data_IF_420216989935
#
_entry.id   IF_420216989935
#
_cell.length_a   1.000
_cell.length_b   1.000
_cell.length_c   1.000
_cell.angle_alpha   90.00
_cell.angle_beta   90.00
_cell.angle_gamma   90.00
#
_symmetry.space_group_name_H-M   'P 1'
#
loop_
_entity.id
_entity.type
_entity.pdbx_description
1 polymer ?
#
# COMPACT_ATOMS: atom_id res chain seq x y z
N UNK A 1 20.27 -31.95 33.72
CA UNK A 1 19.13 -30.58 33.58
C UNK A 1 19.73 -29.81 32.54
N UNK A 2 19.26 -29.54 31.58
CA UNK A 2 18.96 -28.59 30.48
C UNK A 2 18.95 -27.34 30.57
N UNK A 3 19.67 -26.39 30.55
CA UNK A 3 19.22 -24.87 29.36
C UNK A 3 20.41 -24.17 28.56
N UNK A 4 19.74 -24.40 27.65
CA UNK A 4 20.46 -23.71 26.12
C UNK A 4 20.51 -22.31 26.31
N UNK A 5 20.99 -21.48 26.37
CA UNK A 5 20.92 -19.59 26.59
C UNK A 5 21.39 -19.42 25.18
N UNK A 6 20.38 -18.73 24.24
CA UNK A 6 20.11 -18.79 22.82
C UNK A 6 21.23 -17.35 22.72
N UNK A 7 22.47 -17.26 21.80
CA UNK A 7 23.06 -16.49 21.17
C UNK A 7 22.00 -15.21 20.24
N UNK A 8 22.08 -14.14 21.52
CA UNK A 8 21.46 -12.75 20.90
C UNK A 8 22.03 -12.65 19.65
N UNK A 9 21.99 -12.69 18.11
CA UNK A 9 22.75 -12.18 17.21
C UNK A 9 22.18 -10.76 17.25
N UNK A 10 23.22 -9.73 16.58
CA UNK A 10 23.06 -8.55 16.12
C UNK A 10 22.62 -8.09 15.20
N UNK A 11 21.29 -7.45 15.01
CA UNK A 11 21.09 -7.18 13.90
C UNK A 11 21.34 -5.81 13.27
N UNK A 12 22.82 -5.99 13.25
CA UNK A 12 23.15 -4.58 12.16
C UNK A 12 22.45 -4.47 11.50
N UNK A 13 21.51 -2.96 11.06
CA UNK A 13 20.52 -2.84 10.46
C UNK A 13 21.45 -2.34 9.08
N UNK A 14 22.49 -2.68 8.37
CA UNK A 14 23.03 -2.46 6.90
C UNK A 14 22.39 -1.82 5.82
N UNK A 15 22.00 -0.83 5.90
CA UNK A 15 21.56 0.36 4.64
C UNK A 15 22.23 -0.44 3.55
N UNK A 16 21.20 -0.74 2.99
CA UNK A 16 21.93 -1.65 1.27
C UNK A 16 22.32 -0.33 0.87
N UNK A 17 23.33 -0.38 -0.09
CA UNK A 17 23.80 0.54 -0.61
C UNK A 17 22.80 0.68 -2.05
N UNK A 18 22.62 1.81 -2.65
CA UNK A 18 21.74 2.01 -4.13
C UNK A 18 22.77 1.25 -5.32
N UNK A 19 22.03 0.79 -5.64
CA UNK A 19 22.63 0.26 -6.92
C UNK A 19 22.97 1.49 -8.08
N UNK A 20 23.99 1.65 -8.94
CA UNK A 20 24.54 2.79 -9.00
C UNK A 20 23.87 2.44 -10.85
N UNK A 21 22.93 3.97 -11.01
CA UNK A 21 22.51 4.24 -12.46
C UNK A 21 20.69 4.40 -12.25
N UNK A 22 20.15 4.37 -11.35
CA UNK A 22 18.45 4.33 -11.07
C UNK A 22 18.34 6.12 -10.56
N UNK A 23 17.27 6.57 -11.45
CA UNK A 23 16.49 7.76 -10.95
C UNK A 23 16.52 7.35 -9.34
N UNK A 24 16.20 7.89 -8.36
CA UNK A 24 15.76 8.29 -6.85
C UNK A 24 14.72 8.68 -7.05
N UNK A 25 13.25 8.28 -7.20
CA UNK A 25 12.49 9.10 -7.09
C UNK A 25 12.24 9.26 -5.71
N UNK A 26 12.81 10.79 -5.60
CA UNK A 26 12.96 11.65 -4.18
C UNK A 26 11.78 11.49 -3.32
N UNK A 27 11.62 12.28 -2.32
CA UNK A 27 10.94 11.57 -1.52
C UNK A 27 8.91 12.34 -1.84
N UNK A 28 9.76 13.31 -2.73
CA UNK A 28 8.59 14.63 -3.15
C UNK A 28 7.76 13.40 -4.67
N UNK A 29 8.77 13.04 -5.19
CA UNK A 29 7.86 12.12 -6.49
C UNK A 29 7.06 11.47 -5.89
N UNK A 30 7.71 10.43 -4.71
CA UNK A 30 6.85 9.44 -4.16
C UNK A 30 5.68 9.98 -3.91
N UNK A 31 5.51 10.81 -3.21
CA UNK A 31 4.06 11.63 -2.66
C UNK A 31 3.36 11.99 -3.50
N UNK A 32 4.48 12.59 -4.74
CA UNK A 32 3.00 12.93 -6.03
C UNK A 32 2.42 11.72 -6.67
N UNK A 33 3.66 10.53 -6.73
CA UNK A 33 2.63 9.85 -7.42
C UNK A 33 1.59 9.11 -6.89
N UNK A 34 1.59 8.96 -5.51
CA UNK A 34 0.73 8.26 -4.16
C UNK A 34 0.08 9.10 -4.37
N UNK A 35 -0.09 10.30 -4.88
CA UNK A 35 -1.36 11.04 -4.90
C UNK A 35 -2.25 10.84 -6.48
N UNK A 36 -1.39 10.68 -7.36
CA UNK A 36 -2.00 10.28 -8.94
C UNK A 36 -2.26 8.96 -8.40
N UNK A 37 -2.12 8.07 -8.35
CA UNK A 37 -3.00 7.42 -7.92
C UNK A 37 -3.96 7.29 -7.30
N UNK A 38 -3.66 7.49 -5.99
CA UNK A 38 -5.33 7.80 -5.09
C UNK A 38 -6.24 8.67 -5.85
N UNK A 39 -6.08 9.43 -7.04
CA UNK A 39 -6.97 10.17 -7.81
C UNK A 39 -7.59 9.19 -8.85
N UNK A 40 -6.81 8.46 -9.14
CA UNK A 40 -7.63 7.79 -10.21
C UNK A 40 -8.02 6.02 -9.65
N UNK A 41 -7.87 6.08 -8.36
CA UNK A 41 -8.57 5.21 -7.69
C UNK A 41 -9.95 5.46 -7.15
N UNK A 42 -10.39 6.90 -6.86
CA UNK A 42 -11.02 7.39 -6.23
C UNK A 42 -12.26 7.94 -7.67
N UNK A 43 -11.43 8.25 -8.62
CA UNK A 43 -12.36 8.31 -9.77
C UNK A 43 -12.47 7.72 -10.79
N UNK A 44 -12.38 5.70 -9.52
CA UNK A 44 -12.48 4.82 -10.60
C UNK A 44 -12.07 5.22 -12.14
N UNK A 45 -11.08 5.00 -12.38
CA UNK A 45 -9.93 5.39 -13.89
C UNK A 45 -8.91 4.09 -13.30
N UNK A 46 -8.65 4.11 -12.15
CA UNK A 46 -7.95 2.77 -11.69
C UNK A 46 -8.65 1.77 -10.99
N UNK A 47 -8.56 0.47 -10.99
CA UNK A 47 -8.74 -0.74 -10.32
C UNK A 47 -8.03 -0.70 -9.12
N UNK A 48 -8.51 -1.02 -8.21
CA UNK A 48 -7.43 -1.75 -6.95
C UNK A 48 -6.15 -2.79 -7.43
N UNK A 49 -6.22 -3.00 -8.57
CA UNK A 49 -4.86 -4.48 -8.90
C UNK A 49 -4.18 -3.59 -9.67
N UNK A 50 -4.46 -2.54 -10.29
CA UNK A 50 -3.67 -1.78 -11.35
C UNK A 50 -3.42 -0.81 -10.54
N UNK A 51 -3.86 -0.06 -9.36
CA UNK A 51 -3.25 0.61 -8.43
C UNK A 51 -2.09 0.09 -7.47
N UNK A 52 -1.98 -1.04 -7.13
CA UNK A 52 -1.31 -1.83 -6.56
C UNK A 52 0.09 -1.99 -7.07
N UNK A 53 -0.43 -2.63 -8.36
CA UNK A 53 0.94 -3.04 -9.55
C UNK A 53 1.60 -1.43 -9.83
N UNK A 54 1.08 -0.74 -10.10
CA UNK A 54 1.42 0.67 -10.31
C UNK A 54 2.70 1.14 -9.17
N UNK A 55 1.70 1.05 -8.14
CA UNK A 55 2.76 1.22 -6.44
C UNK A 55 3.69 0.23 -6.12
N UNK A 56 3.70 -0.70 -6.74
CA UNK A 56 4.61 -1.44 -6.03
C UNK A 56 5.74 -1.09 -7.27
N UNK A 57 5.86 -0.80 -8.36
CA UNK A 57 6.71 -0.73 -9.61
C UNK A 57 7.50 0.69 -9.31
N UNK A 58 6.44 1.67 -9.29
CA UNK A 58 7.10 2.98 -9.21
C UNK A 58 7.51 3.81 -7.73
N UNK A 59 6.89 3.05 -7.21
CA UNK A 59 7.29 3.62 -5.58
C UNK A 59 8.28 2.84 -4.82
N UNK A 60 8.03 1.33 -4.89
CA UNK A 60 8.93 0.63 -4.12
C UNK A 60 9.39 -0.70 -4.97
N UNK A 61 9.73 0.09 -6.26
CA UNK A 61 10.99 -1.09 -7.55
C UNK A 61 10.80 -2.26 -6.48
N UNK A 62 9.87 -3.24 -6.57
CA UNK A 62 10.28 -4.44 -6.45
C UNK A 62 9.58 -5.56 -7.78
N UNK A 63 10.20 -6.57 -7.73
CA UNK A 63 9.58 -7.48 -8.49
C UNK A 63 8.60 -8.35 -7.60
N UNK A 64 6.99 -8.60 -8.43
CA UNK A 64 6.29 -9.64 -8.00
C UNK A 64 6.72 -10.45 -7.05
N UNK A 65 7.45 -11.16 -7.04
CA UNK A 65 8.18 -12.19 -6.37
C UNK A 65 8.35 -11.60 -4.50
N UNK A 66 9.31 -10.63 -5.35
CA UNK A 66 9.72 -9.34 -3.85
C UNK A 66 8.73 -9.29 -2.91
N UNK A 67 7.99 -8.64 -3.41
CA UNK A 67 6.58 -8.41 -3.23
C UNK A 67 5.82 -9.32 -2.47
N UNK A 68 5.26 -10.04 -2.93
CA UNK A 68 4.62 -10.95 -2.32
C UNK A 68 5.13 -12.12 -1.29
N UNK A 69 5.97 -11.83 -0.97
CA UNK A 69 7.09 -12.50 0.09
C UNK A 69 6.71 -11.35 1.08
N UNK A 70 7.28 -9.88 0.82
CA UNK A 70 7.18 -8.92 2.29
C UNK A 70 6.10 -9.15 2.54
N UNK A 71 5.01 -8.76 1.76
CA UNK A 71 3.68 -9.11 2.38
C UNK A 71 2.92 -9.78 2.85
N UNK A 72 3.74 -11.15 2.84
CA UNK A 72 3.24 -12.63 3.24
C UNK A 72 2.16 -12.75 2.30
N UNK A 73 2.03 -13.37 1.10
CA UNK A 73 1.27 -13.91 0.28
C UNK A 73 2.00 -14.74 -0.57
N UNK A 74 1.06 -15.34 -1.37
CA UNK A 74 1.88 -16.46 -2.79
C UNK A 74 1.85 -14.88 -3.87
N UNK A 75 3.13 -15.23 -4.77
CA UNK A 75 2.91 -14.92 -5.64
C UNK A 75 1.91 -15.01 -6.37
N UNK A 76 1.38 -16.65 -6.94
CA UNK A 76 -0.20 -16.07 -7.63
C UNK A 76 -1.13 -15.33 -6.96
N UNK A 77 -1.18 -15.37 -5.71
CA UNK A 77 -2.22 -14.50 -4.88
C UNK A 77 -2.02 -13.17 -5.22
N UNK A 78 -0.55 -12.66 -5.20
CA UNK A 78 -0.59 -10.97 -5.81
C UNK A 78 -1.08 -10.91 -6.97
N UNK A 79 -0.64 -11.73 -7.79
CA UNK A 79 -0.68 -11.44 -9.79
C UNK A 79 -2.23 -11.51 -9.81
N UNK A 80 -3.19 -12.63 -9.25
CA UNK A 80 -4.51 -12.38 -9.30
C UNK A 80 -5.30 -11.37 -9.08
N UNK A 81 -4.34 -10.54 -7.86
CA UNK A 81 -5.26 -9.53 -7.07
C UNK A 81 -4.64 -8.22 -8.13
N UNK A 82 -3.12 -8.04 -8.58
CA UNK A 82 -2.78 -7.07 -9.74
C UNK A 82 -3.10 -7.18 -10.75
N UNK A 83 -3.97 -8.38 -11.58
CA UNK A 83 -4.76 -8.41 -13.02
C UNK A 83 -6.06 -8.55 -12.85
N UNK A 84 -6.57 -7.63 -11.37
CA UNK A 84 -8.12 -7.48 -11.28
C UNK A 84 -8.97 -9.19 -11.41
N UNK A 85 -8.12 -10.59 -10.77
CA UNK A 85 -8.83 -11.57 -11.01
C UNK A 85 -9.48 -12.34 -9.78
N UNK A 86 -10.41 -13.00 -9.32
CA UNK A 86 -10.39 -13.83 -7.97
C UNK A 86 -10.93 -12.95 -6.95
N UNK A 87 -11.53 -13.13 -5.82
CA UNK A 87 -12.58 -12.48 -4.93
C UNK A 87 -11.44 -12.65 -3.77
N UNK A 88 -10.97 -11.97 -3.14
CA UNK A 88 -9.75 -12.15 -1.60
C UNK A 88 -10.82 -10.87 -0.97
N UNK A 89 -10.71 -11.83 0.34
CA UNK A 89 -11.21 -10.93 1.34
C UNK A 89 -10.22 -9.49 1.92
N UNK A 90 -11.16 -8.42 2.47
CA UNK A 90 -10.64 -7.34 3.04
C UNK A 90 -9.41 -7.48 3.89
N UNK A 91 -9.09 -8.57 4.35
CA UNK A 91 -7.44 -8.67 5.08
C UNK A 91 -6.61 -9.20 4.05
N UNK A 92 -7.17 -9.87 3.07
CA UNK A 92 -5.67 -9.72 2.48
C UNK A 92 -5.55 -8.71 1.40
N UNK A 93 -6.55 -8.00 0.96
CA UNK A 93 -6.85 -6.45 0.20
C UNK A 93 -5.77 -5.49 0.85
N UNK A 94 -6.26 -5.37 2.38
CA UNK A 94 -5.47 -4.52 3.30
C UNK A 94 -4.15 -4.88 3.54
N UNK A 95 -3.81 -6.29 3.62
CA UNK A 95 -2.45 -6.30 3.79
C UNK A 95 -1.35 -5.98 3.00
N UNK A 96 -2.19 -6.13 1.22
CA UNK A 96 -1.25 -5.94 -0.05
C UNK A 96 -0.96 -4.54 0.19
N UNK A 97 -1.81 -3.58 0.37
CA UNK A 97 -2.09 -2.39 0.31
C UNK A 97 -0.99 -1.26 1.70
N UNK A 98 -0.74 -2.42 2.54
CA UNK A 98 0.00 -1.62 4.06
C UNK A 98 1.01 -0.89 3.42
N UNK A 99 2.07 -2.04 3.13
CA UNK A 99 3.37 -1.37 2.80
C UNK A 99 3.48 -0.05 1.61
N UNK A 100 2.60 0.20 0.95
CA UNK A 100 2.27 1.63 -0.07
C UNK A 100 1.77 2.63 0.58
N UNK A 101 1.60 2.54 1.90
CA UNK A 101 0.24 3.54 2.70
C UNK A 101 -0.81 3.88 2.17
N UNK A 102 -1.78 2.60 1.81
CA UNK A 102 -2.96 2.67 1.47
C UNK A 102 -4.03 1.72 2.26
N UNK A 103 -4.95 1.67 2.38
CA UNK A 103 -5.90 1.03 2.79
C UNK A 103 -7.13 0.69 2.54
N UNK A 104 -8.31 -0.85 2.79
CA UNK A 104 -8.96 -0.76 2.28
C UNK A 104 -10.45 -0.34 3.17
N UNK A 105 -11.23 0.77 2.56
CA UNK A 105 -12.08 1.54 3.52
C UNK A 105 -13.56 1.38 2.98
N UNK A 106 -14.82 2.17 3.48
CA UNK A 106 -16.14 2.24 2.83
C UNK A 106 -15.91 3.87 2.55
N UNK A 107 -16.51 4.10 1.57
CA UNK A 107 -16.36 5.98 0.69
C UNK A 107 -17.60 6.49 0.39
N UNK A 108 -18.18 7.23 0.18
CA UNK A 108 -19.10 7.70 -0.30
C UNK A 108 -18.86 7.57 -1.98
N UNK A 109 -19.85 7.57 -2.04
CA UNK A 109 -20.00 7.27 -3.97
C UNK A 109 -20.18 8.34 -4.77
N UNK A 110 -20.71 9.48 -4.03
CA UNK A 110 -20.88 10.70 -4.79
C UNK A 110 -19.70 11.49 -4.17
N UNK A 111 -18.50 12.04 -5.22
CA UNK A 111 -17.37 12.88 -5.16
C UNK A 111 -17.54 13.80 -4.22
N UNK A 112 -18.78 14.64 -4.38
CA UNK A 112 -18.78 16.39 -3.40
C UNK A 112 -19.02 16.00 -2.23
N UNK A 113 -19.67 14.55 -1.53
CA UNK A 113 -20.00 14.23 -0.14
C UNK A 113 -18.22 13.65 0.12
N UNK A 114 -17.54 12.89 -0.58
CA UNK A 114 -16.49 12.59 -0.28
C UNK A 114 -15.37 13.92 0.44
N UNK A 115 -15.58 14.89 -0.81
CA UNK A 115 -14.76 16.23 -0.64
C UNK A 115 -15.34 16.87 0.72
N UNK A 116 -16.52 16.80 0.36
CA UNK A 116 -17.23 17.93 1.77
C UNK A 116 -16.89 17.40 3.32
N UNK A 117 -16.82 16.20 3.80
CA UNK A 117 -16.23 15.30 4.60
C UNK A 117 -15.21 15.31 5.08
N UNK A 118 -14.17 15.57 3.85
CA UNK A 118 -12.85 15.66 4.25
C UNK A 118 -12.13 17.21 4.83
N UNK A 119 -12.93 18.05 3.76
CA UNK A 119 -12.65 19.48 4.21
C UNK A 119 -13.92 20.23 5.44
N UNK A 120 -14.65 18.91 5.73
CA UNK A 120 -15.12 20.22 6.89
C UNK A 120 -14.60 19.31 8.38
N UNK A 121 -14.20 20.92 9.14
CA UNK A 121 -14.00 20.61 10.58
C UNK A 121 -14.86 19.75 11.58
N UNK A 122 -14.47 18.43 11.57
CA UNK A 122 -14.96 17.43 12.58
C UNK A 122 -15.77 18.18 13.86
N UNK A 123 -16.31 19.37 14.08
CA UNK A 123 -16.90 19.96 15.45
C UNK A 123 -18.17 20.16 14.53
N UNK A 124 -18.20 20.06 13.13
CA UNK A 124 -19.51 20.31 12.99
C UNK A 124 -20.50 19.45 12.87
N UNK A 125 -19.98 17.97 12.91
CA UNK A 125 -21.03 16.71 12.70
C UNK A 125 -21.21 17.01 14.35
N UNK A 126 -22.09 17.49 15.19
CA UNK A 126 -22.36 16.86 16.59
C UNK A 126 -23.89 16.51 16.18
N UNK A 127 -23.80 15.26 16.20
CA UNK A 127 -24.91 13.50 16.02
C UNK A 127 -26.36 14.24 17.70
N UNK A 128 -26.75 15.23 17.61
CA UNK A 128 -27.33 15.14 18.46
C UNK A 128 -28.64 13.62 18.58
N UNK A 129 -28.38 12.81 19.24
CA UNK A 129 -28.90 11.92 19.92
C UNK A 129 -30.45 11.95 20.07
#
# INVERSE_FOLDING_TARGET
>A
MANTQIKKAKITSERVKPTKGRPEVDAAGRDLFLKQVTSGLLEGHLTQGQALKELRLKVLNLKQEQYASMVGVSRKVLSQIENDKGNFSFSIINKVFRPVGLQVGIIPRHQDVLRDALLTPSNKYNLKD
#
